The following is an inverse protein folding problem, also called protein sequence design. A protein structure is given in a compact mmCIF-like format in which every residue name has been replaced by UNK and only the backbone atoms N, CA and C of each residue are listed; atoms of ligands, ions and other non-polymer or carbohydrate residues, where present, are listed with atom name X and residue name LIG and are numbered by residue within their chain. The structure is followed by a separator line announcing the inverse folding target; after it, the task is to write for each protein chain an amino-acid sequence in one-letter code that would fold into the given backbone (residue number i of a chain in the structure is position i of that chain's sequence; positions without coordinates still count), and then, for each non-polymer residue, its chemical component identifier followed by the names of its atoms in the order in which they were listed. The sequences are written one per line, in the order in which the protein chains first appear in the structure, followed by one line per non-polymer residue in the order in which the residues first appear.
data_IF_955820457264
#
_entry.id   IF_955820457264
#
_cell.length_a   1.000
_cell.length_b   1.000
_cell.length_c   1.000
_cell.angle_alpha   90.00
_cell.angle_beta   90.00
_cell.angle_gamma   90.00
#
_symmetry.space_group_name_H-M   'P 1'
#
loop_
_entity.id
_entity.type
_entity.pdbx_description
1 polymer ?
#
# COMPACT_ATOMS: atom_id res chain seq x y z
N UNK A 1 -2.75 -31.31 -19.98
CA UNK A 1 -1.98 -30.20 -18.65
C UNK A 1 -0.96 -29.56 -19.41
N UNK A 2 -1.43 -28.09 -20.35
CA UNK A 2 -0.40 -27.17 -20.76
C UNK A 2 0.53 -26.99 -19.68
N UNK A 3 1.81 -26.62 -20.18
CA UNK A 3 3.35 -26.39 -19.19
C UNK A 3 2.94 -24.73 -18.56
N UNK A 4 2.64 -24.65 -17.51
CA UNK A 4 2.26 -23.33 -17.32
C UNK A 4 3.60 -22.79 -16.79
N UNK A 5 4.28 -21.79 -17.76
CA UNK A 5 5.52 -20.69 -17.49
C UNK A 5 5.57 -20.10 -16.29
N UNK A 6 6.43 -20.20 -15.64
CA UNK A 6 6.59 -19.21 -14.16
C UNK A 6 6.64 -17.88 -14.94
N UNK A 7 5.93 -17.27 -13.95
CA UNK A 7 5.83 -16.00 -14.19
C UNK A 7 6.88 -15.02 -13.55
N UNK A 8 7.51 -14.51 -14.49
CA UNK A 8 9.24 -14.10 -13.79
C UNK A 8 8.89 -12.42 -14.04
N UNK A 9 8.35 -11.96 -14.24
CA UNK A 9 8.38 -10.30 -14.70
C UNK A 9 7.62 -9.74 -14.02
N UNK A 10 6.71 -10.25 -12.82
CA UNK A 10 6.55 -9.11 -11.47
C UNK A 10 6.74 -9.38 -10.42
N UNK A 11 7.00 -8.43 -9.52
CA UNK A 11 7.76 -8.52 -7.99
C UNK A 11 6.76 -9.31 -7.17
N UNK A 12 5.67 -9.42 -7.26
CA UNK A 12 4.86 -10.50 -6.58
C UNK A 12 5.01 -11.95 -6.63
N UNK A 13 5.57 -12.06 -7.86
CA UNK A 13 6.50 -14.00 -8.10
C UNK A 13 8.00 -13.66 -7.86
N UNK A 14 8.55 -12.67 -8.04
CA UNK A 14 10.04 -12.52 -7.91
C UNK A 14 10.60 -12.27 -6.96
N UNK A 15 9.46 -11.78 -6.02
CA UNK A 15 10.34 -11.57 -4.51
C UNK A 15 11.21 -12.77 -3.97
N UNK A 16 10.63 -13.64 -4.13
CA UNK A 16 11.24 -14.85 -3.73
C UNK A 16 12.69 -14.83 -3.71
N UNK A 17 13.12 -14.47 -4.81
CA UNK A 17 14.85 -14.31 -5.24
C UNK A 17 15.59 -13.26 -4.31
N UNK A 18 15.17 -12.02 -4.01
CA UNK A 18 15.38 -11.62 -2.35
C UNK A 18 15.09 -11.83 -1.21
N UNK A 19 16.42 -11.36 -0.73
CA UNK A 19 16.42 -11.99 0.63
C UNK A 19 17.24 -10.73 1.54
N UNK A 20 16.57 -10.57 2.44
CA UNK A 20 16.98 -9.03 3.51
C UNK A 20 17.56 -9.84 4.39
N UNK A 21 18.94 -8.91 4.78
CA UNK A 21 19.55 -9.32 5.82
C UNK A 21 18.79 -9.21 7.13
N UNK A 22 18.87 -9.83 8.03
CA UNK A 22 17.63 -10.24 9.41
C UNK A 22 17.87 -8.47 10.37
N UNK A 23 19.31 -8.07 10.38
CA UNK A 23 19.20 -7.29 11.05
C UNK A 23 19.36 -5.77 10.66
N UNK A 24 19.15 -6.01 9.12
CA UNK A 24 18.82 -4.61 8.43
C UNK A 24 17.22 -4.10 8.68
N UNK A 25 16.87 -2.87 8.71
CA UNK A 25 15.84 -2.41 8.70
C UNK A 25 14.86 -3.01 7.57
N UNK A 26 14.60 -3.71 6.89
CA UNK A 26 13.33 -4.27 6.01
C UNK A 26 13.36 -5.59 6.89
N UNK A 27 15.15 -6.10 7.17
CA UNK A 27 14.66 -7.67 7.86
C UNK A 27 14.27 -7.80 9.06
N UNK A 28 14.48 -6.96 9.73
CA UNK A 28 13.68 -6.45 11.36
C UNK A 28 12.38 -6.30 11.03
N UNK A 29 11.68 -5.21 10.25
CA UNK A 29 10.31 -4.93 9.70
C UNK A 29 9.95 -6.68 8.99
N UNK A 30 10.25 -6.89 8.43
CA UNK A 30 10.09 -8.18 8.08
C UNK A 30 9.17 -9.49 8.65
N UNK A 31 10.71 -9.86 9.37
CA UNK A 31 10.50 -10.16 10.79
C UNK A 31 9.56 -9.55 12.36
N UNK A 32 9.26 -8.82 12.29
CA UNK A 32 8.25 -8.17 13.37
C UNK A 32 6.56 -8.44 12.62
N UNK A 33 6.41 -8.10 11.01
CA UNK A 33 5.57 -8.66 10.35
C UNK A 33 5.06 -10.33 10.79
N UNK A 34 5.89 -11.18 10.30
CA UNK A 34 6.11 -12.70 10.07
C UNK A 34 5.67 -13.01 11.84
N UNK A 35 6.37 -13.18 13.18
CA UNK A 35 6.65 -13.39 14.35
C UNK A 35 5.18 -12.78 15.23
N UNK A 36 4.63 -11.59 14.26
CA UNK A 36 3.63 -10.42 15.80
C UNK A 36 2.67 -10.33 14.52
N UNK A 37 2.30 -9.59 13.33
CA UNK A 37 1.37 -9.09 12.51
C UNK A 37 0.52 -10.38 12.05
N UNK A 38 1.18 -10.96 11.29
CA UNK A 38 0.27 -11.91 11.02
C UNK A 38 -0.72 -12.95 11.99
N UNK A 39 0.05 -13.09 13.04
CA UNK A 39 -0.88 -14.01 14.20
C UNK A 39 -1.41 -13.46 14.97
N UNK A 40 -1.54 -11.41 15.17
CA UNK A 40 -2.08 -10.83 15.71
C UNK A 40 -3.38 -10.95 14.41
N UNK A 41 -2.98 -10.63 13.40
CA UNK A 41 -4.08 -10.59 12.62
C UNK A 41 -5.25 -11.57 12.18
N UNK A 42 -4.62 -12.83 12.71
CA UNK A 42 -5.16 -13.97 12.76
C UNK A 42 -6.26 -14.40 14.13
N UNK A 43 -5.65 -13.76 15.18
CA UNK A 43 -6.35 -13.91 16.23
C UNK A 43 -7.58 -13.04 16.10
N UNK A 44 -7.51 -11.93 15.83
CA UNK A 44 -8.69 -10.79 15.51
C UNK A 44 -9.58 -10.89 14.36
N UNK A 45 -9.16 -11.69 13.37
CA UNK A 45 -9.78 -12.19 12.64
C UNK A 45 -10.90 -13.44 13.40
N UNK A 46 -10.19 -14.19 14.18
CA UNK A 46 -11.12 -15.62 14.94
C UNK A 46 -11.80 -14.30 15.80
N UNK A 47 -11.54 -13.26 16.69
CA UNK A 47 -12.05 -12.83 17.89
C UNK A 47 -13.34 -12.12 17.49
N UNK A 48 -13.42 -11.64 15.70
CA UNK A 48 -14.42 -10.70 15.69
C UNK A 48 -15.59 -11.70 14.37
N UNK A 49 -15.00 -12.95 14.66
CA UNK A 49 -16.06 -13.65 13.55
C UNK A 49 -15.68 -13.88 11.88
N UNK A 50 -14.74 -12.88 11.44
CA UNK A 50 -14.83 -13.14 10.46
C UNK A 50 -13.51 -14.36 9.81
N UNK A 51 -12.99 -15.00 10.67
CA UNK A 51 -12.47 -16.35 10.43
C UNK A 51 -13.05 -17.50 10.14
N UNK A 52 -14.66 -17.24 10.67
CA UNK A 52 -15.56 -18.56 10.48
C UNK A 52 -16.74 -17.96 9.23
N UNK A 53 -16.26 -16.53 8.68
CA UNK A 53 -17.71 -15.69 8.30
C UNK A 53 -17.87 -16.99 6.71
N UNK A 54 -17.26 -17.52 6.07
CA UNK A 54 -17.10 -18.70 5.21
C UNK A 54 -18.22 -19.97 5.02
N UNK A 55 -18.09 -20.35 6.69
CA UNK A 55 -19.30 -21.16 6.95
C UNK A 55 -20.20 -20.67 6.71
N UNK A 56 -20.91 -19.48 6.75
CA UNK A 56 -22.15 -19.29 6.15
C UNK A 56 -23.43 -19.14 7.40
N UNK A 57 -22.72 -18.71 8.31
CA UNK A 57 -23.83 -19.16 9.64
C UNK A 57 -24.07 -17.16 10.04
N UNK A 58 -25.28 -17.02 10.04
CA UNK A 58 -25.48 -16.19 10.90
C UNK A 58 -24.64 -15.79 11.85
N UNK A 59 -23.83 -14.50 11.82
CA UNK A 59 -23.41 -13.81 12.98
C UNK A 59 -23.80 -12.42 13.44
N UNK A 60 -23.71 -12.34 14.75
CA UNK A 60 -24.93 -11.43 15.45
C UNK A 60 -24.60 -9.62 14.79
N UNK A 61 -22.95 -9.73 15.03
CA UNK A 61 -22.52 -7.98 13.50
C UNK A 61 -23.35 -8.10 12.98
N UNK A 62 -24.14 -9.08 11.86
CA UNK A 62 -24.65 -8.83 10.27
C UNK A 62 -26.06 -7.78 11.08
N UNK A 63 -26.40 -7.74 12.41
CA UNK A 63 -27.72 -6.73 12.53
C UNK A 63 -26.83 -5.50 13.16
N UNK A 64 -25.33 -4.87 13.16
CA UNK A 64 -25.45 -3.91 13.60
C UNK A 64 -25.61 -2.65 12.38
N UNK A 65 -25.78 -1.47 13.31
CA UNK A 65 -25.97 -0.37 12.38
C UNK A 65 -24.35 -0.37 11.49
N UNK A 66 -24.43 0.41 10.38
CA UNK A 66 -22.93 0.40 9.65
C UNK A 66 -22.68 1.98 10.38
N UNK A 67 -21.27 1.46 10.25
CA UNK A 67 -20.81 3.08 10.66
C UNK A 67 -20.87 4.37 9.76
N UNK A 68 -20.81 3.54 8.41
CA UNK A 68 -20.49 4.57 7.61
C UNK A 68 -21.88 4.36 6.90
N UNK A 69 -23.18 4.52 6.69
CA UNK A 69 -24.36 4.05 5.88
C UNK A 69 -24.30 4.59 4.71
N UNK A 70 -24.66 3.60 3.94
CA UNK A 70 -25.33 2.48 3.85
C UNK A 70 -24.32 1.05 3.79
N UNK A 71 -23.19 1.14 4.13
CA UNK A 71 -21.92 -0.12 3.76
C UNK A 71 -22.28 -0.50 5.21
N UNK A 72 -22.33 -1.67 5.49
CA UNK A 72 -22.39 -2.79 6.51
C UNK A 72 -21.18 -2.56 6.99
N UNK A 73 -20.64 -2.71 8.26
CA UNK A 73 -19.46 -2.87 8.97
C UNK A 73 -18.30 -4.51 8.50
N UNK A 74 -19.63 -5.47 8.03
CA UNK A 74 -19.43 -6.70 7.79
C UNK A 74 -18.76 -6.90 5.96
N UNK A 75 -19.09 -5.97 5.63
CA UNK A 75 -19.24 -6.19 3.83
C UNK A 75 -17.62 -6.00 3.33
N UNK A 76 -16.68 -6.06 3.94
CA UNK A 76 -14.83 -6.26 4.00
C UNK A 76 -14.73 -7.38 4.61
N UNK A 77 -15.36 -8.01 5.06
CA UNK A 77 -14.82 -9.14 5.86
C UNK A 77 -14.06 -10.37 4.96
N UNK A 78 -14.66 -10.25 3.63
CA UNK A 78 -14.27 -11.19 2.58
C UNK A 78 -12.81 -10.71 1.97
N UNK A 79 -12.68 -9.80 2.08
CA UNK A 79 -11.33 -8.92 1.74
C UNK A 79 -10.26 -8.90 2.75
N UNK A 80 -11.05 -8.82 4.19
CA UNK A 80 -9.74 -9.02 5.36
C UNK A 80 -9.28 -10.82 5.78
N UNK A 81 -10.09 -11.52 5.06
CA UNK A 81 -9.64 -12.78 5.39
C UNK A 81 -9.06 -12.95 3.67
N UNK A 82 -8.85 -12.58 2.57
CA UNK A 82 -8.54 -12.89 1.36
C UNK A 82 -6.70 -12.51 2.00
N UNK A 83 -6.37 -10.49 1.98
CA UNK A 83 -5.47 -9.93 2.36
C UNK A 83 -4.45 -10.92 3.38
N UNK A 84 -5.05 -11.57 4.44
CA UNK A 84 -4.79 -12.09 5.01
C UNK A 84 -4.05 -13.53 4.76
N UNK A 85 -4.87 -14.47 3.73
CA UNK A 85 -3.95 -15.43 3.07
C UNK A 85 -2.98 -14.68 1.80
N UNK A 86 -3.19 -13.94 1.32
CA UNK A 86 -2.33 -13.26 0.08
C UNK A 86 -0.84 -12.79 1.22
N UNK A 87 -0.84 -11.86 1.93
CA UNK A 87 0.25 -11.84 2.91
C UNK A 87 0.88 -13.10 3.50
N UNK A 88 0.30 -13.83 4.19
CA UNK A 88 0.33 -15.14 4.84
C UNK A 88 1.03 -16.48 3.65
N UNK A 89 0.62 -16.52 2.53
CA UNK A 89 1.25 -16.80 1.24
C UNK A 89 2.59 -16.20 0.77
N UNK A 90 3.17 -15.06 0.93
CA UNK A 90 3.91 -14.52 0.48
C UNK A 90 5.04 -14.56 1.67
N UNK A 91 4.64 -14.67 3.22
CA UNK A 91 5.64 -15.28 3.77
C UNK A 91 6.48 -16.88 4.29
N UNK A 92 4.86 -17.35 3.85
CA UNK A 92 5.45 -19.36 3.99
C UNK A 92 6.31 -19.31 2.53
N UNK A 93 6.30 -19.01 1.61
CA UNK A 93 7.36 -18.97 0.61
C UNK A 93 8.61 -18.79 0.73
N UNK A 94 8.77 -18.08 2.23
CA UNK A 94 9.99 -17.97 2.58
C UNK A 94 10.36 -18.48 4.04
N UNK A 95 9.67 -18.83 4.90
CA UNK A 95 9.54 -19.45 5.97
C UNK A 95 8.55 -20.51 6.33
N UNK A 96 8.41 -21.22 6.68
CA UNK A 96 7.31 -21.99 7.57
C UNK A 96 7.03 -21.74 8.74
N UNK A 97 5.44 -21.96 9.04
CA UNK A 97 5.06 -21.72 10.04
C UNK A 97 3.52 -22.52 10.29
N UNK A 98 3.36 -23.54 10.94
CA UNK A 98 2.96 -24.86 11.17
C UNK A 98 0.88 -24.06 11.47
N UNK A 99 1.06 -23.01 12.51
CA UNK A 99 -0.12 -22.42 12.52
C UNK A 99 -0.98 -21.73 11.52
N UNK A 100 0.05 -20.61 11.05
CA UNK A 100 -0.07 -19.99 9.60
C UNK A 100 -0.95 -21.06 8.29
N UNK A 101 -0.14 -21.84 8.28
CA UNK A 101 -0.19 -22.78 7.28
C UNK A 101 -1.62 -23.55 7.40
N UNK A 102 -1.98 -23.71 8.75
CA UNK A 102 -2.87 -24.53 8.76
C UNK A 102 -3.93 -23.75 8.48
N UNK A 103 -3.92 -22.68 9.50
CA UNK A 103 -4.65 -21.72 9.25
C UNK A 103 -5.49 -21.09 7.68
N UNK A 104 -4.35 -20.99 6.70
CA UNK A 104 -4.49 -20.87 5.12
C UNK A 104 -5.31 -21.80 4.82
N UNK A 105 -4.78 -23.29 4.97
CA UNK A 105 -5.68 -24.73 4.55
C UNK A 105 -7.24 -24.01 5.10
N UNK A 106 -7.31 -24.24 6.12
CA UNK A 106 -8.82 -24.15 7.03
C UNK A 106 -9.48 -22.91 5.99
N UNK A 107 -9.38 -21.66 5.92
CA UNK A 107 -9.69 -20.70 5.13
C UNK A 107 -9.94 -20.89 4.11
N UNK A 108 -9.21 -21.25 3.58
CA UNK A 108 -9.43 -22.01 1.52
C UNK A 108 -10.26 -22.83 1.75
N UNK A 109 -10.54 -23.88 2.63
CA UNK A 109 -11.53 -24.84 2.79
C UNK A 109 -12.75 -24.31 3.05
N UNK A 110 -13.13 -23.15 3.81
CA UNK A 110 -13.95 -22.94 4.07
C UNK A 110 -14.80 -22.00 3.09
N UNK A 111 -13.75 -21.42 1.99
CA UNK A 111 -13.92 -20.43 1.03
C UNK A 111 -14.62 -21.81 -0.42
N UNK A 112 -13.87 -22.66 -0.46
CA UNK A 112 -14.11 -23.98 -1.75
C UNK A 112 -15.73 -24.05 -1.12
N UNK A 113 -16.24 -24.38 0.28
CA UNK A 113 -17.23 -24.99 0.52
C UNK A 113 -18.40 -23.83 0.83
N UNK A 114 -18.07 -22.64 0.61
CA UNK A 114 -18.70 -21.32 0.46
C UNK A 114 -19.49 -21.36 -0.62
N UNK A 115 -18.55 -21.59 -1.68
CA UNK A 115 -18.56 -21.14 -3.10
C UNK A 115 -20.31 -22.16 -3.32
N UNK A 116 -21.22 -20.82 -3.98
CA UNK A 116 -22.41 -21.22 -4.54
C UNK A 116 -22.42 -21.84 -5.74
N UNK A 117 -22.97 -23.02 -6.39
CA UNK A 117 -23.81 -23.81 -7.30
C UNK A 117 -23.07 -22.90 -8.81
N UNK A 118 -23.63 -21.35 -8.49
CA UNK A 118 -23.40 -20.81 -10.35
C UNK A 118 -21.91 -20.21 -10.13
N UNK A 119 -20.83 -20.67 -8.53
CA UNK A 119 -19.86 -19.89 -9.00
C UNK A 119 -19.75 -18.48 -8.00
N UNK A 120 -20.78 -18.37 -7.44
CA UNK A 120 -20.43 -16.99 -6.72
C UNK A 120 -20.04 -17.06 -5.55
N UNK A 121 -19.05 -16.11 -5.24
CA UNK A 121 -18.36 -15.66 -3.59
C UNK A 121 -18.74 -14.57 -3.03
N UNK A 122 -19.22 -14.44 -1.96
CA UNK A 122 -20.20 -13.23 -1.36
C UNK A 122 -20.61 -13.56 -0.24
N UNK A 123 -19.88 -12.83 1.29
CA UNK A 123 -20.76 -13.71 2.68
C UNK A 123 -21.94 -12.55 2.83
N UNK A 124 -21.56 -11.27 2.69
CA UNK A 124 -22.76 -10.52 2.79
C UNK A 124 -24.04 -11.11 1.87
N UNK A 125 -23.82 -10.66 0.96
CA UNK A 125 -24.86 -11.58 -0.20
C UNK A 125 -25.46 -12.86 -0.42
N UNK A 126 -24.74 -13.50 0.45
CA UNK A 126 -25.12 -15.39 0.77
C UNK A 126 -25.79 -15.50 1.86
N UNK A 127 -25.54 -14.35 3.08
CA UNK A 127 -25.84 -14.62 4.47
C UNK A 127 -27.16 -13.67 4.77
N UNK A 128 -26.58 -12.91 4.52
CA UNK A 128 -27.51 -11.09 4.82
C UNK A 128 -28.67 -10.93 3.46
N UNK A 129 -28.18 -10.62 2.59
CA UNK A 129 -29.05 -9.97 1.43
C UNK A 129 -28.80 -10.87 0.54
N UNK A 130 -29.76 -12.32 0.22
CA UNK A 130 -29.26 -13.37 -0.76
C UNK A 130 -29.88 -12.56 -1.94
N UNK A 131 -31.20 -11.93 -2.28
CA UNK A 131 -31.48 -11.31 -2.84
C UNK A 131 -31.10 -9.98 -4.02
N UNK A 132 -30.15 -9.39 -3.54
CA UNK A 132 -29.16 -8.23 -3.59
C UNK A 132 -28.06 -8.08 -4.64
N UNK A 133 -27.76 -9.39 -4.89
CA UNK A 133 -26.51 -9.92 -6.06
C UNK A 133 -26.60 -8.47 -7.10
N UNK A 134 -25.30 -8.26 -7.31
CA UNK A 134 -25.01 -7.07 -8.14
C UNK A 134 -26.29 -5.59 -8.14
N UNK A 135 -26.93 -5.94 -7.47
CA UNK A 135 -27.67 -4.09 -7.24
C UNK A 135 -26.99 -3.31 -7.26
N UNK A 136 -26.25 -2.84 -6.25
CA UNK A 136 -25.27 -2.04 -5.79
C UNK A 136 -24.00 -2.36 -5.88
N UNK A 137 -23.16 -1.93 -7.34
CA UNK A 137 -21.86 -2.01 -7.44
C UNK A 137 -21.26 -0.81 -7.47
N UNK A 138 -22.03 0.29 -6.91
CA UNK A 138 -20.96 1.03 -6.19
C UNK A 138 -20.75 1.44 -4.87
N UNK A 139 -21.32 0.80 -4.06
CA UNK A 139 -21.49 0.90 -2.22
C UNK A 139 -21.26 -0.33 -1.65
N UNK A 140 -22.08 -1.61 -2.63
CA UNK A 140 -21.70 -3.00 -2.16
C UNK A 140 -20.64 -3.74 -1.99
N UNK A 141 -19.32 -3.45 -2.63
CA UNK A 141 -17.82 -4.20 -2.62
C UNK A 141 -18.33 -5.70 -3.29
N UNK A 142 -18.67 -5.59 -3.69
CA UNK A 142 -19.24 -7.50 -4.59
C UNK A 142 -17.53 -7.81 -5.58
N UNK A 143 -17.58 -6.58 -6.47
CA UNK A 143 -16.13 -6.86 -7.03
C UNK A 143 -14.66 -6.57 -6.62
N UNK A 144 -15.03 -5.73 -5.77
CA UNK A 144 -13.79 -5.35 -4.37
C UNK A 144 -13.16 -6.36 -3.89
N UNK A 145 -14.01 -7.47 -3.30
CA UNK A 145 -13.80 -8.81 -2.57
C UNK A 145 -13.46 -9.76 -3.54
N UNK A 146 -14.43 -9.72 -4.60
CA UNK A 146 -13.83 -10.32 -5.28
C UNK A 146 -11.89 -10.68 -6.20
N UNK A 147 -11.67 -9.39 -6.38
CA UNK A 147 -10.43 -8.95 -6.32
C UNK A 147 -9.67 -9.22 -5.88
N UNK A 148 -10.05 -9.27 -4.41
CA UNK A 148 -9.05 -9.70 -3.14
C UNK A 148 -8.61 -10.78 -3.67
N UNK A 149 -9.75 -11.68 -3.11
CA UNK A 149 -9.99 -13.05 -3.26
C UNK A 149 -9.27 -13.62 -4.45
N UNK A 150 -8.93 -13.27 -5.82
CA UNK A 150 -8.23 -13.56 -6.75
C UNK A 150 -6.72 -13.45 -6.19
N UNK A 151 -6.32 -12.07 -5.81
CA UNK A 151 -4.87 -11.63 -5.42
C UNK A 151 -4.30 -12.78 -4.67
N UNK A 152 -5.57 -13.29 -3.35
CA UNK A 152 -5.06 -14.22 -2.49
C UNK A 152 -4.75 -15.93 -3.18
N UNK A 153 -5.66 -15.76 -4.29
CA UNK A 153 -5.87 -16.94 -4.93
C UNK A 153 -4.59 -17.46 -6.24
N UNK A 154 -3.93 -16.67 -6.40
CA UNK A 154 -3.10 -16.35 -6.98
C UNK A 154 -1.46 -16.40 -6.15
N UNK A 155 -1.41 -15.79 -5.34
CA UNK A 155 -0.73 -15.96 -4.21
C UNK A 155 -0.55 -17.41 -3.45
N UNK A 156 -1.76 -18.18 -3.15
CA UNK A 156 -1.69 -19.42 -3.01
C UNK A 156 -1.64 -20.14 -3.92
N UNK A 157 -1.65 -19.82 -4.95
CA UNK A 157 -1.33 -20.97 -5.92
C UNK A 157 0.29 -21.25 -6.60
N UNK A 158 0.80 -20.08 -6.06
CA UNK A 158 2.22 -19.64 -6.33
C UNK A 158 3.24 -20.75 -5.31
N UNK A 159 2.34 -20.50 -4.01
CA UNK A 159 3.12 -21.56 -2.95
C UNK A 159 2.54 -23.12 -3.10
N UNK A 160 1.48 -23.53 -2.84
CA UNK A 160 0.64 -24.67 -2.93
C UNK A 160 0.75 -25.63 -4.45
N UNK A 161 0.29 -24.82 -5.53
CA UNK A 161 0.08 -25.35 -6.83
C UNK A 161 -0.81 -26.27 -6.80
N UNK A 162 -1.95 -26.33 -5.75
CA UNK A 162 -3.06 -27.28 -5.62
C UNK A 162 -4.25 -26.97 -7.03
N UNK A 163 -4.16 -25.68 -7.14
CA UNK A 163 -5.68 -25.16 -7.54
C UNK A 163 -7.25 -24.82 -6.41
N UNK A 164 -6.74 -24.94 -5.12
CA UNK A 164 -7.72 -24.93 -4.01
C UNK A 164 -8.38 -23.75 -4.00
N UNK A 165 -7.71 -22.65 -4.21
CA UNK A 165 -8.41 -21.44 -3.93
C UNK A 165 -8.49 -20.87 -5.41
N UNK A 166 -7.56 -21.28 -6.31
CA UNK A 166 -7.80 -20.69 -7.96
C UNK A 166 -8.41 -21.25 -8.76
N UNK A 167 -9.20 -22.20 -8.81
CA UNK A 167 -10.25 -23.07 -9.55
C UNK A 167 -11.81 -22.25 -8.99
N UNK A 168 -12.21 -22.00 -7.57
CA UNK A 168 -12.88 -21.52 -7.15
C UNK A 168 -12.95 -19.98 -7.80
N UNK A 169 -12.23 -19.02 -7.84
CA UNK A 169 -12.01 -17.82 -8.02
C UNK A 169 -12.04 -17.95 -10.07
N UNK A 170 -11.69 -18.58 -10.23
CA UNK A 170 -11.99 -18.76 -12.09
C UNK A 170 -13.49 -19.00 -12.41
N UNK A 171 -14.31 -19.74 -11.62
CA UNK A 171 -15.47 -20.09 -11.77
C UNK A 171 -16.20 -18.74 -11.34
N UNK A 172 -15.70 -18.27 -10.50
CA UNK A 172 -16.58 -16.60 -10.27
C UNK A 172 -16.36 -15.80 -11.29
N UNK A 173 -15.15 -15.81 -11.86
CA UNK A 173 -14.61 -14.80 -13.02
C UNK A 173 -15.51 -15.31 -14.15
N UNK A 174 -15.98 -17.04 -14.31
CA UNK A 174 -17.16 -16.98 -15.02
C UNK A 174 -18.47 -16.63 -15.15
N UNK A 175 -19.17 -16.73 -14.04
CA UNK A 175 -20.02 -15.89 -13.03
C UNK A 175 -20.23 -14.86 -13.85
N UNK A 176 -18.86 -13.98 -13.38
CA UNK A 176 -19.16 -12.04 -13.52
C UNK A 176 -18.60 -11.79 -14.88
N UNK A 177 -18.10 -12.61 -15.82
CA UNK A 177 -18.11 -12.60 -16.92
C UNK A 177 -19.39 -12.64 -17.84
N UNK A 178 -20.37 -13.81 -17.49
CA UNK A 178 -21.64 -13.58 -17.70
C UNK A 178 -22.51 -13.02 -17.45
N UNK A 179 -22.67 -12.22 -16.12
CA UNK A 179 -23.14 -10.97 -15.62
C UNK A 179 -23.08 -9.57 -16.33
N UNK A 180 -21.86 -9.51 -15.95
CA UNK A 180 -21.23 -8.52 -16.14
C UNK A 180 -20.36 -8.16 -17.97
N UNK A 181 -20.94 -6.96 -18.72
CA UNK A 181 -20.14 -6.57 -20.04
C UNK A 181 -21.10 -5.79 -20.37
N UNK A 182 -20.36 -5.71 -21.88
CA UNK A 182 -21.09 -4.71 -22.56
C UNK A 182 -22.40 -5.07 -23.75
N UNK A 183 -22.42 -6.46 -23.65
CA UNK A 183 -23.78 -6.61 -24.34
C UNK A 183 -25.14 -7.10 -23.76
N UNK A 184 -26.17 -6.70 -23.96
CA UNK A 184 -27.98 -7.75 -23.24
C UNK A 184 -27.29 -8.84 -23.56
N UNK A 185 -28.12 -9.62 -22.43
CA UNK A 185 -28.80 -8.80 -21.35
C UNK A 185 -27.57 -8.94 -19.94
N UNK A 186 -26.42 -9.05 -19.78
CA UNK A 186 -25.21 -8.47 -19.45
C UNK A 186 -25.37 -7.07 -18.72
N UNK A 187 -25.23 -6.90 -17.55
CA UNK A 187 -25.21 -5.06 -16.90
C UNK A 187 -24.12 -4.69 -17.15
N UNK A 188 -24.22 -3.36 -17.71
CA UNK A 188 -23.20 -2.53 -18.20
C UNK A 188 -22.33 -1.87 -16.92
N UNK A 189 -22.13 -2.98 -15.57
CA UNK A 189 -22.03 -2.13 -14.36
C UNK A 189 -20.38 -2.61 -14.40
N UNK A 190 -19.90 -1.61 -13.29
CA UNK A 190 -18.39 -1.64 -13.11
C UNK A 190 -17.68 -1.62 -11.68
N UNK A 191 -16.38 -1.73 -11.07
CA UNK A 191 -16.78 -1.60 -9.31
C UNK A 191 -17.03 -0.13 -9.25
N UNK A 192 -17.51 0.29 -7.88
CA UNK A 192 -17.01 1.26 -7.61
C UNK A 192 -16.14 1.75 -6.92
N UNK A 193 -15.54 0.31 -6.15
CA UNK A 193 -13.89 0.90 -5.54
C UNK A 193 -13.04 -0.30 -6.68
N UNK A 194 -11.94 0.05 -7.05
CA UNK A 194 -11.49 -0.25 -8.08
C UNK A 194 -10.62 -1.66 -7.36
N UNK A 195 -10.16 -2.39 -7.81
CA UNK A 195 -9.27 -3.50 -7.29
C UNK A 195 -9.41 -4.91 -8.46
N UNK A 196 -10.29 -5.21 -8.66
CA UNK A 196 -11.02 -6.38 -9.24
C UNK A 196 -9.81 -6.11 -10.87
N UNK A 197 -9.58 -4.95 -11.77
CA UNK A 197 -9.35 -4.38 -12.29
C UNK A 197 -8.01 -5.67 -12.31
N UNK A 198 -6.75 -5.17 -11.66
CA UNK A 198 -5.18 -5.31 -11.54
C UNK A 198 -5.60 -6.71 -11.43
N UNK A 199 -6.45 -7.39 -10.49
CA UNK A 199 -6.74 -8.67 -10.40
C UNK A 199 -6.98 -9.42 -11.58
N UNK A 200 -7.57 -9.41 -12.48
CA UNK A 200 -8.64 -10.07 -13.40
C UNK A 200 -6.80 -9.81 -14.27
N UNK A 201 -6.52 -9.13 -14.49
CA UNK A 201 -4.86 -8.85 -15.32
C UNK A 201 -4.21 -9.75 -14.77
N UNK A 202 -3.55 -9.68 -13.40
CA UNK A 202 -2.74 -11.04 -13.09
C UNK A 202 -3.05 -12.33 -13.41
N UNK A 203 -4.88 -12.30 -13.03
CA UNK A 203 -5.40 -13.63 -13.25
C UNK A 203 -4.56 -14.09 -14.95
N UNK A 204 -5.16 -13.45 -15.71
CA UNK A 204 -5.03 -13.71 -17.23
C UNK A 204 -3.55 -13.74 -17.47
N UNK A 205 -2.73 -12.94 -16.64
CA UNK A 205 -1.28 -13.25 -17.37
C UNK A 205 -0.77 -15.16 -16.56
N UNK A 206 -1.59 -14.80 -15.66
CA UNK A 206 -1.21 -16.47 -14.33
C UNK A 206 -1.64 -17.58 -15.55
N UNK A 207 -3.48 -16.94 -16.01
CA UNK A 207 -3.85 -18.86 -16.48
C UNK A 207 -4.05 -18.43 -18.10
N UNK A 208 -3.84 -17.67 -18.37
CA UNK A 208 -3.96 -17.46 -19.96
C UNK A 208 -5.74 -17.30 -20.21
N UNK A 209 -6.38 -16.70 -19.15
CA UNK A 209 -8.08 -16.94 -19.22
C UNK A 209 -8.37 -15.67 -20.45
N UNK A 210 -8.76 -15.45 -20.87
CA UNK A 210 -9.25 -14.40 -21.87
C UNK A 210 -10.54 -13.81 -21.45
N UNK A 211 -11.48 -14.54 -20.79
CA UNK A 211 -12.29 -14.12 -19.85
C UNK A 211 -12.17 -12.77 -18.80
N UNK A 212 -10.68 -13.16 -18.31
CA UNK A 212 -10.45 -12.24 -17.11
C UNK A 212 -9.95 -11.16 -17.79
N UNK A 213 -9.04 -11.18 -18.80
CA UNK A 213 -8.71 -9.93 -20.02
C UNK A 213 -9.98 -9.25 -20.38
N UNK A 214 -10.78 -9.79 -20.90
CA UNK A 214 -12.40 -9.05 -21.35
C UNK A 214 -13.10 -8.20 -20.00
N UNK A 215 -12.91 -8.93 -18.95
CA UNK A 215 -13.83 -8.32 -17.78
C UNK A 215 -12.56 -7.11 -17.44
N UNK A 216 -11.49 -7.01 -17.23
CA UNK A 216 -10.91 -6.07 -17.34
C UNK A 216 -10.81 -5.11 -17.92
N UNK A 217 -10.39 -5.50 -18.64
CA UNK A 217 -10.83 -4.13 -20.22
C UNK A 217 -12.01 -3.47 -19.81
N UNK A 218 -13.52 -4.42 -19.81
CA UNK A 218 -14.69 -3.59 -20.06
C UNK A 218 -14.80 -2.91 -18.95
N UNK A 219 -14.49 -3.27 -17.69
CA UNK A 219 -14.67 -2.52 -16.46
C UNK A 219 -13.48 -0.96 -16.84
N UNK A 220 -12.20 -1.31 -17.41
CA UNK A 220 -11.14 0.48 -17.50
C UNK A 220 -12.43 0.73 -18.57
N UNK A 221 -12.93 0.40 -19.29
CA UNK A 221 -13.40 1.16 -20.23
C UNK A 221 -14.64 2.11 -20.33
N UNK A 222 -15.19 0.96 -19.91
CA UNK A 222 -16.90 1.47 -18.87
C UNK A 222 -17.11 2.33 -18.26
N UNK A 223 -15.98 2.73 -17.18
CA UNK A 223 -15.41 3.66 -15.89
C UNK A 223 -16.04 4.90 -16.42
N UNK A 224 -17.02 5.64 -16.20
CA UNK A 224 -17.18 6.99 -16.52
C UNK A 224 -17.81 7.33 -17.67
N UNK A 225 -17.83 6.69 -18.30
CA UNK A 225 -18.69 6.24 -19.77
C UNK A 225 -20.08 7.19 -19.42
N UNK A 226 -19.98 8.63 -20.51
CA UNK A 226 -21.24 9.59 -20.46
C UNK A 226 -22.82 8.95 -20.67
N UNK A 227 -22.37 8.24 -21.66
CA UNK A 227 -23.30 7.45 -22.63
C UNK A 227 -23.22 6.05 -22.04
N UNK A 228 -23.21 5.57 -20.72
CA UNK A 228 -23.58 4.25 -20.29
C UNK A 228 -25.02 3.33 -20.30
N UNK A 229 -25.81 3.41 -19.24
CA UNK A 229 -27.07 2.84 -19.72
C UNK A 229 -27.97 4.21 -19.95
N UNK A 230 -29.06 3.93 -20.54
CA UNK A 230 -29.81 4.63 -21.25
C UNK A 230 -29.77 6.06 -21.34
N UNK A 231 -28.39 6.37 -21.87
CA UNK A 231 -28.25 7.46 -22.45
C UNK A 231 -27.25 8.12 -21.22
N UNK A 232 -27.10 7.67 -20.02
CA UNK A 232 -26.54 8.38 -18.91
C UNK A 232 -25.19 7.36 -18.22
N UNK A 233 -24.38 8.25 -17.05
CA UNK A 233 -23.80 7.25 -16.74
C UNK A 233 -24.04 6.39 -15.85
N UNK A 234 -23.33 5.16 -15.43
CA UNK A 234 -24.13 3.71 -15.06
C UNK A 234 -24.87 4.27 -14.02
N UNK A 235 -23.83 5.02 -12.91
CA UNK A 235 -24.34 4.86 -11.48
C UNK A 235 -25.55 5.99 -11.36
N UNK A 236 -25.27 6.98 -12.29
CA UNK A 236 -26.73 7.85 -12.38
C UNK A 236 -28.41 7.13 -12.71
N UNK A 237 -27.98 6.40 -13.84
CA UNK A 237 -29.10 5.68 -13.91
C UNK A 237 -29.58 4.75 -13.02
N UNK A 238 -28.55 4.29 -11.84
CA UNK A 238 -29.35 3.47 -10.62
C UNK A 238 -29.73 3.84 -9.67
N UNK A 239 -29.23 5.63 -9.50
CA UNK A 239 -29.49 6.42 -8.35
C UNK A 239 -31.18 6.54 -8.92
N UNK A 240 -31.98 6.28 -10.27
CA UNK A 240 -33.10 6.44 -10.33
C UNK A 240 -34.19 5.33 -9.84
N UNK A 241 -33.53 3.50 -9.75
CA UNK A 241 -33.82 2.95 -9.27
C UNK A 241 -34.15 2.19 -7.70
N UNK A 242 -32.87 2.64 -6.81
CA UNK A 242 -32.64 2.99 -5.85
C UNK A 242 -32.54 3.84 -4.85
N UNK A 243 -32.89 5.46 -5.33
CA UNK A 243 -33.30 6.72 -4.30
C UNK A 243 -31.52 7.22 -4.58
N UNK A 244 -31.57 8.67 -4.31
CA UNK A 244 -30.28 9.32 -3.59
C UNK A 244 -29.54 8.53 -3.06
N UNK A 245 -28.71 8.46 -3.02
CA UNK A 245 -27.03 8.20 -1.80
C UNK A 245 -25.79 9.48 -2.18
N UNK A 246 -25.16 9.51 -1.13
CA UNK A 246 -24.39 10.62 -0.97
C UNK A 246 -23.36 9.54 -1.60
N UNK A 247 -22.38 10.36 -2.52
CA UNK A 247 -20.97 9.75 -2.86
C UNK A 247 -19.90 10.01 -1.89
N UNK A 248 -19.53 8.54 -1.48
CA UNK A 248 -18.11 8.45 -0.63
C UNK A 248 -17.20 8.50 -1.45
N UNK A 249 -15.90 8.98 -1.29
CA UNK A 249 -14.33 9.18 -1.92
C UNK A 249 -13.44 8.40 -0.98
N UNK A 250 -13.31 7.41 -1.00
CA UNK A 250 -11.88 7.05 -0.44
C UNK A 250 -10.69 6.57 -1.16
N UNK A 251 -9.57 7.36 -0.67
CA UNK A 251 -8.37 7.41 -1.37
C UNK A 251 -7.48 6.27 -0.42
N UNK A 252 -6.82 4.99 -0.75
CA UNK A 252 -5.70 4.44 -0.04
C UNK A 252 -5.09 4.07 -0.92
N UNK A 253 -3.70 4.00 -0.30
CA UNK A 253 -2.31 3.78 -1.06
C UNK A 253 -1.59 2.67 -0.93
N UNK A 254 -0.98 1.98 -2.01
CA UNK A 254 -0.49 0.92 -2.31
C UNK A 254 0.91 1.18 -2.52
N UNK A 255 1.96 0.63 -2.39
CA UNK A 255 3.55 0.28 -2.39
C UNK A 255 4.04 -1.03 -3.06
N UNK A 256 4.53 -1.16 -4.15
CA UNK A 256 5.64 -2.26 -4.60
C UNK A 256 6.64 -1.70 -5.37
N UNK A 257 7.84 -2.18 -5.04
CA UNK A 257 9.01 -1.87 -5.82
C UNK A 257 9.15 -3.22 -6.87
N UNK A 258 10.16 -2.19 -8.26
CA UNK A 258 10.47 -2.43 -8.93
C UNK A 258 10.25 -3.62 -10.89
N UNK A 259 10.29 -2.39 -11.27
CA UNK A 259 9.55 -3.13 -12.71
C UNK A 259 10.77 -3.33 -13.92
N UNK A 260 11.08 -4.48 -14.28
CA UNK A 260 12.14 -4.13 -15.35
C UNK A 260 11.51 -4.85 -17.38
N UNK A 261 11.77 -4.54 -17.98
CA UNK A 261 11.67 -5.59 -19.44
C UNK A 261 13.09 -5.09 -20.17
N UNK A 262 12.64 -5.96 -21.23
CA UNK A 262 13.95 -6.05 -22.52
C UNK A 262 12.90 -6.21 -23.75
N UNK A 263 13.55 -4.67 -24.41
CA UNK A 263 12.99 -5.04 -26.05
C UNK A 263 14.58 -4.54 -26.49
N UNK A 264 14.83 -5.03 -27.98
CA UNK A 264 15.62 -5.19 -28.89
C UNK A 264 17.07 -4.59 -28.82
N UNK A 265 17.68 -5.47 -27.79
CA UNK A 265 19.35 -5.12 -27.63
C UNK A 265 19.37 -3.75 -26.41
N UNK A 266 17.86 -3.20 -25.73
CA UNK A 266 18.14 -2.26 -24.81
C UNK A 266 17.57 -3.07 -23.52
N UNK A 267 17.80 -3.01 -22.33
CA UNK A 267 17.36 -3.12 -21.19
C UNK A 267 17.29 -2.32 -20.19
N UNK A 268 16.04 -1.91 -19.62
CA UNK A 268 15.77 -0.43 -18.55
C UNK A 268 15.22 -1.40 -17.58
N UNK A 269 15.64 -0.56 -16.46
CA UNK A 269 15.99 -1.30 -15.00
C UNK A 269 15.17 0.30 -14.56
N UNK A 270 13.99 0.27 -13.74
CA UNK A 270 13.64 1.07 -12.85
C UNK A 270 13.94 0.90 -11.19
N UNK A 271 14.80 1.69 -10.76
CA UNK A 271 14.85 1.65 -9.18
C UNK A 271 14.52 2.19 -8.58
N UNK A 272 12.87 1.37 -7.54
CA UNK A 272 11.85 2.82 -6.89
C UNK A 272 12.24 2.15 -6.04
N UNK A 273 13.02 1.33 -5.39
CA UNK A 273 13.80 1.58 -4.13
C UNK A 273 15.43 1.18 -3.46
N UNK A 274 15.99 2.03 -2.33
CA UNK A 274 17.13 2.21 -2.27
C UNK A 274 17.65 1.09 -1.24
N UNK A 275 18.26 0.23 -1.64
CA UNK A 275 19.05 -0.92 -0.84
C UNK A 275 20.32 -1.77 -1.60
N UNK A 276 21.08 -1.86 -0.55
CA UNK A 276 22.05 -3.23 -1.40
C UNK A 276 21.40 -4.55 -1.92
N UNK A 277 21.65 -4.39 -3.05
CA UNK A 277 20.64 -5.49 -3.70
C UNK A 277 21.73 -5.84 -5.00
N UNK A 278 21.79 -7.10 -5.72
CA UNK A 278 22.01 -7.25 -7.63
C UNK A 278 20.84 -7.74 -7.77
N UNK A 279 20.36 -7.03 -9.16
CA UNK A 279 19.52 -7.49 -10.10
C UNK A 279 20.45 -8.45 -11.60
N UNK A 280 19.86 -9.07 -11.82
CA UNK A 280 20.63 -10.11 -12.90
C UNK A 280 19.34 -9.83 -14.56
N UNK A 281 19.93 -9.35 -15.36
CA UNK A 281 18.82 -9.65 -16.13
C UNK A 281 19.46 -10.41 -17.60
N UNK A 282 18.77 -11.77 -17.73
CA UNK A 282 19.41 -12.67 -18.48
C UNK A 282 19.08 -11.90 -20.25
N UNK A 283 20.43 -11.66 -21.15
CA UNK A 283 20.14 -11.16 -22.55
C UNK A 283 20.95 -11.98 -23.54
N UNK A 284 20.55 -12.88 -24.28
CA UNK A 284 20.99 -13.93 -25.15
C UNK A 284 21.57 -15.20 -24.35
N UNK A 285 22.91 -15.45 -25.01
CA UNK A 285 23.79 -16.41 -24.02
C UNK A 285 24.68 -15.53 -22.71
N UNK A 286 23.99 -14.42 -22.71
CA UNK A 286 24.65 -13.45 -21.32
C UNK A 286 23.63 -13.00 -20.68
N UNK A 287 24.24 -12.07 -19.53
CA UNK A 287 23.66 -11.09 -18.83
C UNK A 287 23.74 -9.69 -18.37
N UNK A 288 22.93 -9.01 -18.28
CA UNK A 288 23.10 -7.54 -17.38
C UNK A 288 23.18 -7.67 -16.18
N UNK A 289 24.14 -7.38 -15.53
CA UNK A 289 24.12 -7.03 -14.13
C UNK A 289 23.84 -5.79 -13.39
N UNK A 290 22.65 -5.26 -12.50
CA UNK A 290 22.94 -3.93 -12.26
C UNK A 290 22.91 -4.37 -10.20
N UNK A 291 23.99 -3.91 -10.00
CA UNK A 291 24.74 -4.24 -8.61
C UNK A 291 24.19 -2.89 -7.73
N UNK A 292 23.51 -2.86 -6.47
CA UNK A 292 23.29 -1.37 -5.95
C UNK A 292 24.14 -2.30 -4.34
N UNK A 293 24.92 -0.99 -4.15
CA UNK A 293 25.71 -1.29 -3.19
C UNK A 293 25.08 0.27 -2.15
N UNK A 294 24.33 0.06 -0.79
CA UNK A 294 24.04 1.29 0.11
C UNK A 294 23.80 0.81 1.09
N UNK A 295 24.05 1.67 2.03
CA UNK A 295 23.84 1.96 3.97
C UNK A 295 22.13 2.42 3.67
N UNK A 296 21.76 2.79 3.22
CA UNK A 296 20.23 3.04 2.98
C UNK A 296 19.25 2.13 3.93
N UNK A 297 18.93 2.92 5.07
CA UNK A 297 18.07 4.63 4.88
C UNK A 297 19.34 5.30 5.86
N UNK A 298 20.31 4.78 6.26
CA UNK A 298 21.28 5.60 7.15
C UNK A 298 22.60 6.30 6.38
N UNK A 299 22.78 5.94 5.01
CA UNK A 299 23.56 7.07 4.46
C UNK A 299 22.77 7.04 2.97
N UNK A 300 23.22 8.24 2.49
CA UNK A 300 22.59 8.96 1.32
C UNK A 300 23.31 8.07 -0.14
N UNK A 301 24.45 7.99 0.08
CA UNK A 301 25.57 7.46 -0.80
C UNK A 301 24.80 6.08 -1.20
N UNK A 302 24.63 6.12 -2.65
CA UNK A 302 24.21 4.45 -3.28
C UNK A 302 25.16 4.66 -4.75
N UNK A 303 25.96 3.56 -4.60
CA UNK A 303 26.72 2.56 -5.18
C UNK A 303 26.13 2.23 -6.22
N UNK A 304 26.27 2.25 -7.54
CA UNK A 304 25.40 1.10 -8.92
C UNK A 304 26.86 0.80 -9.64
N UNK A 305 26.86 -0.70 -9.50
CA UNK A 305 28.00 -1.29 -10.75
C UNK A 305 27.02 -1.98 -11.88
N UNK A 306 26.98 -1.56 -13.12
CA UNK A 306 26.31 -2.18 -14.24
C UNK A 306 27.48 -2.73 -15.49
N UNK A 307 27.05 -4.00 -14.88
CA UNK A 307 27.70 -5.18 -16.24
C UNK A 307 27.30 -5.03 -17.11
N UNK A 308 26.90 -5.38 -18.60
CA UNK A 308 26.62 -5.84 -19.75
C UNK A 308 27.53 -6.26 -20.69
N UNK A 309 26.96 -6.95 -21.47
CA UNK A 309 27.48 -7.62 -22.83
C UNK A 309 27.67 -6.28 -24.09
N UNK A 310 28.68 -6.62 -24.77
CA UNK A 310 28.92 -5.15 -25.82
C UNK A 310 28.03 -5.23 -26.83
N UNK A 311 27.72 -4.20 -27.08
CA UNK A 311 26.42 -4.17 -27.76
C UNK A 311 24.89 -3.75 -27.06
N UNK A 312 24.82 -4.01 -25.87
CA UNK A 312 24.08 -4.05 -24.92
C UNK A 312 23.40 -2.65 -24.46
N UNK A 313 22.50 -1.81 -24.54
CA UNK A 313 21.95 -0.94 -24.34
C UNK A 313 21.72 -0.90 -22.86
N UNK A 314 22.10 -0.33 -21.41
CA UNK A 314 21.25 -0.39 -20.52
C UNK A 314 20.84 0.76 -19.62
N UNK A 315 19.77 1.50 -19.34
CA UNK A 315 18.63 2.41 -19.05
C UNK A 315 18.44 2.39 -17.28
N UNK A 316 18.61 2.73 -16.68
CA UNK A 316 18.75 2.90 -15.67
C UNK A 316 17.88 4.02 -14.57
N UNK A 317 16.52 3.97 -14.41
CA UNK A 317 15.66 5.07 -14.05
C UNK A 317 15.50 5.32 -12.78
N UNK A 318 16.08 6.34 -11.75
CA UNK A 318 16.64 6.16 -10.38
C UNK A 318 15.10 6.91 -10.33
N UNK A 319 14.94 6.14 -9.12
CA UNK A 319 13.41 7.08 -8.27
C UNK A 319 14.43 8.29 -7.29
N UNK A 320 14.03 9.61 -8.06
CA UNK A 320 14.48 10.31 -7.03
C UNK A 320 13.29 10.42 -5.91
N UNK A 321 13.99 10.24 -4.53
CA UNK A 321 13.15 10.36 -3.41
C UNK A 321 12.62 11.71 -3.18
N UNK A 322 11.15 11.98 -3.05
CA UNK A 322 10.48 13.10 -3.13
C UNK A 322 11.24 14.63 -1.41
N UNK A 323 11.81 13.35 -0.67
CA UNK A 323 11.95 14.19 0.46
C UNK A 323 13.41 14.21 0.51
N UNK A 324 14.46 14.25 -0.63
CA UNK A 324 15.35 14.52 -0.56
C UNK A 324 16.02 16.30 -0.81
N UNK A 325 16.30 17.23 -0.11
CA UNK A 325 16.27 18.15 -0.38
C UNK A 325 17.07 18.56 -0.94
N UNK A 326 18.40 18.15 -1.10
CA UNK A 326 19.34 18.28 -2.47
C UNK A 326 19.60 16.72 -2.75
N UNK A 327 19.40 16.13 -3.87
CA UNK A 327 20.08 15.06 -4.42
C UNK A 327 21.25 15.64 -5.66
N UNK A 328 22.74 15.53 -5.81
CA UNK A 328 23.42 15.31 -6.46
C UNK A 328 23.36 13.81 -7.40
N UNK A 329 22.17 14.02 -8.36
CA UNK A 329 22.92 13.12 -9.41
C UNK A 329 23.63 14.19 -10.07
N UNK A 330 25.10 13.70 -10.09
CA UNK A 330 26.32 14.55 -10.98
C UNK A 330 25.84 14.24 -12.23
N UNK A 331 25.00 15.26 -13.00
CA UNK A 331 24.74 17.01 -12.67
C UNK A 331 23.02 17.33 -12.26
N UNK A 332 22.93 18.27 -12.14
CA UNK A 332 21.48 18.65 -10.79
C UNK A 332 20.51 20.34 -11.59
N UNK A 333 19.60 20.28 -10.97
CA UNK A 333 18.19 21.48 -11.20
C UNK A 333 17.61 22.45 -9.75
N UNK A 334 16.92 23.14 -10.13
CA UNK A 334 16.16 24.23 -9.25
C UNK A 334 15.30 24.42 -8.13
N UNK A 335 15.34 25.39 -7.40
CA UNK A 335 14.09 25.40 -6.05
C UNK A 335 13.46 26.56 -5.90
N UNK A 336 11.98 26.79 -5.39
CA UNK A 336 11.42 27.61 -4.59
C UNK A 336 9.82 27.07 -3.60
N UNK A 337 10.47 26.90 -2.27
CA UNK A 337 9.54 26.82 -1.59
C UNK A 337 10.25 27.13 -0.07
N UNK A 338 9.03 27.34 0.79
CA UNK A 338 9.72 28.10 1.96
C UNK A 338 8.65 27.62 3.43
N UNK A 339 8.93 26.19 2.87
CA UNK A 339 8.92 25.33 3.95
C UNK A 339 9.89 24.57 4.66
N UNK A 340 10.57 23.99 5.31
CA UNK A 340 11.41 23.36 5.36
C UNK A 340 11.20 22.00 6.18
N UNK A 341 11.85 20.94 5.22
CA UNK A 341 11.71 19.68 6.52
C UNK A 341 12.89 18.88 6.58
N UNK A 342 13.36 18.49 7.71
CA UNK A 342 14.77 18.01 7.83
C UNK A 342 14.44 16.60 7.13
N UNK A 343 15.66 16.24 6.52
CA UNK A 343 15.82 14.78 5.95
C UNK A 343 16.87 14.06 6.18
N UNK A 344 17.58 12.74 6.53
CA UNK A 344 18.76 12.33 6.37
C UNK A 344 18.70 11.12 5.90
N UNK A 345 18.95 11.22 4.67
CA UNK A 345 18.32 10.07 3.83
C UNK A 345 17.07 10.14 3.78
N UNK A 346 16.35 8.69 3.52
CA UNK A 346 15.18 8.60 3.53
C UNK A 346 14.27 8.50 4.15
N UNK A 347 15.00 9.28 5.57
CA UNK A 347 14.11 9.26 6.61
C UNK A 347 13.79 10.66 6.37
N UNK A 348 12.30 11.38 6.48
CA UNK A 348 12.03 12.24 6.88
C UNK A 348 11.99 12.30 8.59
N UNK A 349 12.11 13.57 8.91
CA UNK A 349 12.37 13.67 10.38
C UNK A 349 11.08 14.67 10.57
N UNK A 350 10.36 14.09 11.86
CA UNK A 350 9.48 14.66 12.90
C UNK A 350 10.22 15.64 14.12
N UNK A 351 9.46 16.34 14.91
CA UNK A 351 9.39 16.94 15.91
C UNK A 351 8.17 16.55 16.70
N UNK A 352 8.12 16.05 17.67
CA UNK A 352 7.63 15.55 18.78
C UNK A 352 7.71 15.95 20.07
N UNK A 353 6.49 16.38 20.98
CA UNK A 353 6.74 17.01 22.16
C UNK A 353 6.96 16.35 23.02
N UNK A 354 7.18 14.80 23.16
CA UNK A 354 7.72 14.01 23.97
C UNK A 354 9.31 14.39 23.80
N UNK A 355 10.10 14.62 22.93
CA UNK A 355 11.00 14.94 22.23
C UNK A 355 11.18 16.72 22.79
N UNK A 356 10.23 17.45 23.08
CA UNK A 356 10.89 19.03 22.93
C UNK A 356 9.19 19.17 23.96
N UNK A 357 9.49 18.98 25.37
CA UNK A 357 8.21 19.58 26.22
C UNK A 357 7.74 20.70 26.39
N UNK A 358 9.00 21.70 26.02
CA UNK A 358 8.68 22.99 25.97
C UNK A 358 7.34 23.96 25.16
N UNK A 359 6.95 22.85 24.05
CA UNK A 359 6.39 23.21 22.92
C UNK A 359 4.93 22.60 23.28
N UNK A 360 3.70 23.47 23.75
CA UNK A 360 2.05 23.19 24.03
C UNK A 360 1.19 23.88 22.65
N UNK A 361 1.92 24.54 21.50
CA UNK A 361 1.06 24.73 20.43
C UNK A 361 1.11 23.59 19.19
N UNK A 362 1.34 22.64 19.35
CA UNK A 362 1.45 21.64 18.17
C UNK A 362 2.81 21.77 16.70
N UNK A 363 3.80 22.58 17.63
CA UNK A 363 4.65 23.48 16.58
C UNK A 363 4.19 24.57 16.04
N UNK A 364 3.39 25.00 16.21
CA UNK A 364 2.65 25.96 15.48
C UNK A 364 2.94 27.28 14.96
N UNK A 365 3.63 27.79 15.78
CA UNK A 365 4.51 29.46 15.78
C UNK A 365 6.08 28.79 15.49
N UNK A 366 6.47 27.90 15.71
CA UNK A 366 7.56 27.38 15.53
C UNK A 366 8.34 27.79 13.92
N UNK A 367 9.55 28.81 14.01
CA UNK A 367 10.53 29.23 13.05
C UNK A 367 11.60 28.27 13.25
N UNK A 368 12.24 27.22 11.98
CA UNK A 368 13.48 26.85 12.07
C UNK A 368 14.08 27.61 11.14
N UNK A 369 15.30 27.65 11.59
CA UNK A 369 16.65 28.17 10.76
C UNK A 369 17.72 26.64 10.55
N UNK A 370 17.17 27.00 8.94
CA UNK A 370 18.26 26.17 8.07
C UNK A 370 19.87 25.77 8.41
N UNK A 371 20.62 27.09 8.82
CA UNK A 371 21.97 27.31 9.24
C UNK A 371 22.11 26.43 10.91
N UNK A 372 21.24 26.33 11.38
CA UNK A 372 21.27 25.07 12.87
C UNK A 372 22.33 24.19 12.81
N UNK A 373 23.44 24.48 13.46
CA UNK A 373 24.30 23.10 13.75
C UNK A 373 23.10 21.97 14.23
N UNK A 374 23.17 21.05 13.22
CA UNK A 374 22.78 19.50 13.89
C UNK A 374 24.00 18.71 14.52
N UNK A 375 23.26 17.89 15.57
CA UNK A 375 24.20 17.13 16.12
C UNK A 375 23.27 15.65 15.66
N UNK A 376 23.99 14.57 15.07
CA UNK A 376 23.26 13.36 15.20
C UNK A 376 23.60 12.01 16.06
N UNK A 377 22.51 11.31 16.86
CA UNK A 377 22.69 10.60 17.79
C UNK A 377 22.90 9.43 17.12
N UNK A 378 22.80 8.22 17.50
CA UNK A 378 22.49 6.78 16.89
C UNK A 378 21.97 6.50 18.59
N UNK A 379 20.39 6.41 18.57
CA UNK A 379 19.68 6.41 19.00
C UNK A 379 18.77 4.48 19.43
N UNK A 380 18.77 3.96 20.70
CA UNK A 380 17.95 2.94 20.94
C UNK A 380 16.74 3.28 21.78
N UNK A 381 15.48 3.18 21.22
CA UNK A 381 14.31 3.17 22.17
C UNK A 381 14.05 2.02 23.32
N UNK A 382 13.93 2.50 24.32
CA UNK A 382 13.80 1.09 25.46
C UNK A 382 12.70 0.41 25.02
N UNK A 383 11.67 0.90 24.84
CA UNK A 383 10.25 0.25 25.07
C UNK A 383 10.24 -1.01 23.77
N UNK A 384 10.85 -0.61 22.40
CA UNK A 384 10.69 -0.49 21.30
C UNK A 384 11.66 -1.64 20.59
N UNK A 385 13.12 -1.09 21.05
CA UNK A 385 14.39 -1.72 20.52
C UNK A 385 14.29 -1.36 19.43
N UNK A 386 13.55 -0.41 18.84
CA UNK A 386 14.03 0.20 17.38
C UNK A 386 15.16 1.31 17.64
N UNK A 387 16.73 1.07 16.62
CA UNK A 387 17.40 1.64 16.45
C UNK A 387 17.35 2.69 15.83
N UNK A 388 17.32 4.09 15.70
CA UNK A 388 17.37 5.38 14.94
C UNK A 388 18.20 6.14 15.33
N UNK A 389 18.57 7.20 13.93
CA UNK A 389 19.43 8.43 14.95
C UNK A 389 18.42 9.50 14.95
N UNK A 390 18.86 10.30 15.86
CA UNK A 390 18.16 11.76 16.34
C UNK A 390 19.09 12.33 15.70
N UNK A 391 18.04 13.81 15.58
CA UNK A 391 18.47 15.08 15.14
C UNK A 391 18.24 16.16 16.26
N UNK A 392 19.56 16.43 16.66
CA UNK A 392 19.18 17.63 17.71
C UNK A 392 20.02 19.34 16.90
N UNK A 393 19.44 19.86 16.81
CA UNK A 393 19.27 21.35 15.96
C UNK A 393 19.61 22.05 16.98
N UNK A 394 20.78 22.61 17.25
CA UNK A 394 21.10 23.81 18.18
C UNK A 394 20.92 25.27 18.10
N UNK A 395 20.41 26.27 19.16
CA UNK A 395 20.17 27.30 18.51
C UNK A 395 19.57 27.85 17.59
N UNK A 396 18.73 26.91 16.94
CA UNK A 396 17.93 26.97 15.85
C UNK A 396 16.73 27.41 15.42
N UNK A 397 15.57 28.06 16.26
CA UNK A 397 14.56 28.25 16.65
C UNK A 397 14.33 29.46 17.31
N UNK A 398 12.73 30.00 16.83
CA UNK A 398 12.65 31.17 16.64
C UNK A 398 10.90 30.31 16.63
N UNK A 399 9.98 31.81 17.61
CA UNK A 399 8.58 31.54 17.26
C UNK A 399 8.01 32.93 16.36
N UNK A 400 6.83 32.95 15.74
CA UNK A 400 5.90 33.96 15.63
C UNK A 400 4.80 34.05 16.69
N UNK A 401 5.23 35.24 16.64
CA UNK A 401 4.22 35.86 17.91
C UNK A 401 2.79 36.73 17.03
N UNK A 402 2.09 36.36 17.80
CA UNK A 402 0.84 36.81 17.15
C UNK A 402 0.11 37.79 18.62
N UNK A 403 0.32 39.36 17.66
CA UNK A 403 -1.03 39.76 18.74
C UNK A 403 -1.84 39.75 19.62
N UNK A 404 -1.95 39.55 20.98
CA UNK A 404 -3.09 39.09 21.81
C UNK A 404 -4.41 39.83 21.25
N UNK A 405 -4.21 40.68 20.55
CA UNK A 405 -6.07 41.37 20.70
C UNK A 405 -5.75 41.40 18.46
N UNK A 406 -6.63 40.59 17.78
CA UNK A 406 -7.57 41.59 16.52
C UNK A 406 -8.23 40.85 16.42
N UNK A 407 -9.92 41.08 16.80
CA UNK A 407 -10.89 40.35 15.89
C UNK A 407 -11.01 41.23 14.87
N UNK A 408 -10.17 41.17 14.19
CA UNK A 408 -10.53 42.22 12.25
C UNK A 408 -9.15 41.40 11.72
N UNK A 409 -9.70 41.16 10.36
CA UNK A 409 -9.04 40.59 9.70
C UNK A 409 -7.61 41.55 8.87
N UNK A 410 -6.62 41.48 9.95
CA UNK A 410 -5.26 42.30 9.61
C UNK A 410 -4.39 41.57 10.30
N UNK A 411 -3.16 41.08 9.53
CA UNK A 411 -2.49 39.78 10.04
C UNK A 411 -1.11 40.76 9.82
N UNK A 412 -0.21 41.63 11.03
CA UNK A 412 1.12 41.63 11.01
C UNK A 412 1.60 40.65 12.21
N UNK A 413 2.60 40.00 11.52
CA UNK A 413 3.50 38.77 12.40
C UNK A 413 4.99 39.39 12.38
N UNK A 414 5.94 39.68 13.64
CA UNK A 414 7.18 39.88 13.54
C UNK A 414 7.25 38.88 14.20
N UNK A 415 8.97 38.09 13.27
CA UNK A 415 9.70 37.43 14.11
C UNK A 415 9.94 37.76 15.25
N UNK A 416 10.00 37.15 16.91
CA UNK A 416 11.27 37.58 18.10
C UNK A 416 12.21 36.58 17.58
N UNK A 417 13.61 37.27 17.85
CA UNK A 417 14.68 36.19 18.15
C UNK A 417 14.44 35.22 19.26
N UNK A 418 14.40 33.79 18.73
CA UNK A 418 14.10 32.88 19.91
C UNK A 418 14.62 32.68 21.14
N UNK A 419 14.12 32.19 22.30
CA UNK A 419 14.73 32.09 23.57
C UNK A 419 16.47 31.54 23.29
N UNK A 420 17.17 32.15 23.29
CA UNK A 420 18.45 31.55 23.67
C UNK A 420 18.04 29.86 24.52
N UNK A 421 19.13 29.35 23.87
CA UNK A 421 19.78 27.81 24.83
C UNK A 421 18.83 26.61 24.67
N UNK A 422 17.49 26.94 23.66
CA UNK A 422 15.87 25.80 23.38
C UNK A 422 16.62 24.93 22.16
N UNK A 423 17.19 23.82 22.68
CA UNK A 423 17.45 22.68 21.33
C UNK A 423 15.95 22.31 20.92
N UNK A 424 16.30 21.82 19.58
CA UNK A 424 15.26 21.10 18.87
C UNK A 424 15.51 19.78 18.21
N UNK A 425 14.60 18.62 19.14
CA UNK A 425 15.19 17.13 18.78
C UNK A 425 14.07 16.54 17.98
N UNK A 426 14.59 16.56 16.93
CA UNK A 426 13.79 15.24 16.05
C UNK A 426 14.13 13.78 15.94
N UNK A 427 13.09 13.30 14.91
CA UNK A 427 12.65 11.51 15.20
C UNK A 427 12.53 11.76 13.85
N UNK A 428 12.89 10.13 13.25
CA UNK A 428 11.98 9.83 12.43
C UNK A 428 10.61 9.54 12.04
N UNK A 429 10.36 10.52 11.21
CA UNK A 429 8.83 9.87 11.02
C UNK A 429 8.34 9.10 11.44
N UNK A 430 8.62 7.98 10.95
CA UNK A 430 7.70 6.45 10.81
C UNK A 430 8.59 5.89 12.01
N UNK A 431 8.85 6.48 13.10
CA UNK A 431 8.71 5.99 14.49
C UNK A 431 8.09 7.00 15.09
N UNK A 432 7.08 8.28 15.02
CA UNK A 432 6.62 8.91 15.79
C UNK A 432 5.47 8.23 15.93
N UNK A 433 4.66 8.90 17.35
CA UNK A 433 3.84 7.76 17.90
C UNK A 433 3.83 6.80 18.55
N UNK A 434 5.17 6.51 18.66
CA UNK A 434 5.78 4.92 19.32
C UNK A 434 5.78 6.08 20.99
N UNK A 435 5.66 6.63 21.76
CA UNK A 435 6.57 6.89 22.63
C UNK A 435 5.40 7.66 23.78
N UNK A 436 4.39 7.98 23.32
CA UNK A 436 3.42 8.75 24.21
C UNK A 436 3.37 10.25 23.83
N UNK A 437 2.97 11.00 25.29
CA UNK A 437 2.66 12.71 24.51
C UNK A 437 1.43 13.11 24.48
N UNK A 438 1.88 14.17 24.51
CA UNK A 438 0.09 15.41 24.14
C UNK A 438 0.02 15.17 22.51
N UNK A 439 0.74 13.58 21.60
CA UNK A 439 0.66 14.03 20.23
C UNK A 439 0.62 14.82 19.44
N UNK A 440 1.54 16.12 19.71
CA UNK A 440 1.93 17.10 18.98
C UNK A 440 3.34 16.53 18.18
N UNK A 441 2.80 17.06 16.96
CA UNK A 441 4.38 16.74 15.97
C UNK A 441 3.99 17.81 14.52
N UNK A 442 5.47 17.82 14.26
CA UNK A 442 5.29 18.63 12.67
C UNK A 442 6.39 17.84 12.17
N UNK A 443 6.44 18.20 10.77
CA UNK A 443 7.21 17.84 9.68
C UNK A 443 7.54 18.85 9.10
N UNK A 444 6.95 19.53 8.31
CA UNK A 444 7.21 20.82 7.87
C UNK A 444 7.16 21.84 8.66
N UNK A 445 8.42 22.97 9.02
CA UNK A 445 8.33 23.83 9.80
C UNK A 445 8.79 25.18 8.77
N UNK A 446 8.36 25.58 9.27
CA UNK A 446 8.42 27.33 8.36
C UNK A 446 9.78 27.94 8.08
N UNK A 447 10.26 28.07 7.52
CA UNK A 447 11.93 28.30 7.22
C UNK A 447 12.38 29.76 7.73
N UNK A 448 13.05 30.16 8.35
CA UNK A 448 13.62 31.64 8.69
C UNK A 448 14.05 32.35 7.22
N UNK A 449 13.41 33.38 6.79
CA UNK A 449 14.00 33.68 6.01
C UNK A 449 15.54 34.48 6.04
N UNK A 450 16.17 34.30 4.96
CA UNK A 450 17.61 35.05 4.99
C UNK A 450 17.32 36.43 5.25
#
# INVERSE_FOLDING_TARGET
MADRKPILDNPQATFVNTKFDPNSFCGRKREVVFQNTLLYQLKVLKDTGRYDAFKLKWHPSYSDEPDVPPIPNHLFWDSDVAKWIEGACYFLQSRQHAEIEAAVHELVAMIQSAQQPDGYLNIHFTVVEPTKRFTNLRDLHELYNAGHLIEAALAHEQLFHTGALLRPLERYVDLLHAVLGPAPPQLRGYPGHPEIELALLRLHKATGSPKALALARFFLDERGRPDGVDGRHFYDAGVQRDGPVEAIRMVYVCLLPTECGEVAGKVSVNVHMYGSATLTVPVGDSAVTVKQESEWPYDGKIGFEVKAPEGIEVDVKLRIPSWASEWQVSPDLPADLDIVALARGPIVYCVEDVDNPWDDDHFKSLIFDPASKITETLETDPTTNEKYVSLTAHDGVSFLKTPDHLAMPEASSTAEAGQPGKTLKFVPYYFRANRGGKGHMRVGLRRKSS
#
